data_IF_859800282480
#
_entry.id   IF_859800282480
#
_cell.length_a   1.000
_cell.length_b   1.000
_cell.length_c   1.000
_cell.angle_alpha   90.00
_cell.angle_beta   90.00
_cell.angle_gamma   90.00
#
_symmetry.space_group_name_H-M   'P 1'
#
loop_
_entity.id
_entity.type
_entity.pdbx_description
1 polymer ?
#
# COMPACT_ATOMS: atom_id res chain seq x y z
N UNK A 1 -8.27 -35.01 87.42
CA UNK A 1 -6.82 -34.67 85.97
C UNK A 1 -7.22 -33.61 85.02
N UNK A 2 -7.12 -32.62 85.13
CA UNK A 2 -7.67 -31.73 83.90
C UNK A 2 -6.84 -31.04 83.03
N UNK A 3 -7.41 -31.13 81.95
CA UNK A 3 -6.98 -30.90 80.58
C UNK A 3 -6.41 -29.55 80.59
N UNK A 4 -5.09 -28.94 80.46
CA UNK A 4 -5.26 -27.56 79.57
C UNK A 4 -4.57 -27.46 78.80
N UNK A 5 -5.05 -26.90 77.37
CA UNK A 5 -4.23 -26.91 76.13
C UNK A 5 -3.88 -25.56 76.58
N UNK A 6 -2.00 -25.44 75.69
CA UNK A 6 -1.39 -24.30 76.03
C UNK A 6 -1.08 -23.61 74.61
N UNK A 7 -1.75 -22.71 73.95
CA UNK A 7 -2.07 -22.26 72.30
C UNK A 7 -0.31 -21.66 71.80
N UNK A 8 0.11 -21.42 70.78
CA UNK A 8 0.64 -21.06 69.56
C UNK A 8 1.06 -19.42 70.11
N UNK A 9 2.12 -19.30 69.30
CA UNK A 9 2.63 -18.09 68.63
C UNK A 9 4.02 -17.71 67.98
N UNK A 10 4.07 -18.18 67.03
CA UNK A 10 5.09 -18.15 65.73
C UNK A 10 5.12 -17.27 65.04
N UNK A 11 6.02 -15.86 65.67
CA UNK A 11 5.33 -14.35 64.89
C UNK A 11 6.15 -14.89 63.11
N UNK A 12 5.44 -14.61 62.08
CA UNK A 12 6.23 -14.87 60.94
C UNK A 12 6.11 -12.84 60.27
N UNK A 13 7.12 -12.56 60.15
CA UNK A 13 7.65 -10.89 60.15
C UNK A 13 7.76 -11.31 58.67
N UNK A 14 6.31 -10.73 57.93
CA UNK A 14 6.11 -10.35 56.73
C UNK A 14 6.64 -8.97 55.87
N UNK A 15 7.99 -9.36 56.15
CA UNK A 15 9.00 -7.91 55.01
C UNK A 15 7.85 -7.79 53.84
N UNK A 16 7.26 -6.69 53.01
CA UNK A 16 7.01 -6.15 52.22
C UNK A 16 8.05 -5.56 51.34
N UNK A 17 8.37 -6.77 50.59
CA UNK A 17 9.24 -6.49 48.80
C UNK A 17 8.23 -5.29 48.16
N UNK A 18 8.72 -3.97 48.04
CA UNK A 18 8.53 -2.84 47.23
C UNK A 18 8.84 -4.00 45.81
N UNK A 19 8.33 -4.06 45.29
CA UNK A 19 8.62 -4.66 43.94
C UNK A 19 8.77 -3.48 42.80
N UNK A 20 10.28 -2.86 42.90
CA UNK A 20 9.76 -1.62 41.43
C UNK A 20 9.35 -2.23 40.62
N UNK A 21 7.80 -1.54 39.96
CA UNK A 21 7.34 -1.62 39.13
C UNK A 21 8.11 -1.40 37.57
N UNK A 22 9.61 -2.17 36.91
CA UNK A 22 10.03 -1.51 36.32
C UNK A 22 8.97 -1.30 34.84
N UNK A 23 8.97 -0.06 34.61
CA UNK A 23 7.94 0.03 33.13
C UNK A 23 9.23 -0.25 32.26
N UNK A 24 8.58 -1.70 31.84
CA UNK A 24 9.48 -2.24 30.72
C UNK A 24 9.10 -1.30 29.38
N UNK A 25 10.34 -0.49 28.67
CA UNK A 25 11.12 0.15 27.76
C UNK A 25 9.87 -0.78 26.31
N UNK A 26 9.20 -0.04 25.99
CA UNK A 26 8.63 -0.72 24.90
C UNK A 26 8.87 -0.14 23.52
N UNK A 27 10.28 -1.44 23.46
CA UNK A 27 11.07 -1.21 22.55
C UNK A 27 10.67 -1.00 21.00
N UNK A 28 9.06 -0.74 20.78
CA UNK A 28 8.37 -0.80 19.40
C UNK A 28 8.91 0.38 18.45
N UNK A 29 8.89 -0.63 17.45
CA UNK A 29 10.58 0.73 16.32
C UNK A 29 8.77 1.24 15.02
N UNK A 30 9.06 1.84 14.96
CA UNK A 30 8.52 2.49 13.65
C UNK A 30 9.21 2.55 12.09
N UNK A 31 9.02 1.45 11.45
CA UNK A 31 10.00 2.21 9.99
C UNK A 31 8.85 3.04 8.66
N UNK A 32 9.21 3.87 7.99
CA UNK A 32 8.77 4.62 6.83
C UNK A 32 9.63 4.68 6.09
N UNK A 33 9.28 3.66 4.73
CA UNK A 33 10.57 2.98 3.28
C UNK A 33 11.55 3.00 4.31
N UNK A 34 11.36 1.41 4.76
CA UNK A 34 13.03 1.10 5.79
C UNK A 34 13.82 2.22 6.68
N UNK A 35 13.16 3.21 6.59
CA UNK A 35 13.54 4.55 7.44
C UNK A 35 13.33 4.33 8.87
N UNK A 36 13.93 3.79 9.75
CA UNK A 36 13.67 3.97 10.94
C UNK A 36 13.20 5.58 11.64
N UNK A 37 11.83 5.36 12.42
CA UNK A 37 11.38 6.64 12.43
C UNK A 37 12.31 6.81 14.27
N UNK A 38 12.80 8.19 14.10
CA UNK A 38 13.39 8.57 15.49
C UNK A 38 12.59 9.68 16.38
N UNK A 39 12.20 8.96 17.37
CA UNK A 39 11.38 9.93 18.50
C UNK A 39 11.97 9.48 20.04
N UNK A 40 12.00 10.62 20.60
CA UNK A 40 12.31 10.61 22.54
C UNK A 40 11.46 10.32 23.22
N UNK A 41 9.88 10.40 22.35
CA UNK A 41 8.89 10.06 22.71
C UNK A 41 8.32 8.20 22.65
N UNK A 42 8.30 7.97 23.65
CA UNK A 42 8.03 6.24 23.82
C UNK A 42 6.64 5.74 22.83
N UNK A 43 6.77 4.48 21.80
CA UNK A 43 5.81 4.51 21.29
C UNK A 43 5.35 3.30 22.45
N UNK A 44 3.87 3.69 22.41
CA UNK A 44 2.86 2.88 23.38
C UNK A 44 1.84 1.81 22.57
N UNK A 45 2.27 -0.20 23.46
CA UNK A 45 0.57 -0.75 23.35
C UNK A 45 0.08 -0.78 24.19
N UNK A 46 -1.44 -0.29 23.97
CA UNK A 46 -2.56 -0.48 24.75
C UNK A 46 -3.24 -0.82 24.22
N UNK A 47 -4.12 -2.24 24.54
CA UNK A 47 -5.78 -2.31 23.78
C UNK A 47 -5.12 -3.61 22.52
N UNK A 48 -4.22 -4.14 22.57
CA UNK A 48 -3.60 -3.91 20.85
C UNK A 48 -3.58 -2.75 20.24
N UNK A 49 -3.48 -2.03 20.41
CA UNK A 49 -3.21 -0.68 19.48
C UNK A 49 -2.22 0.03 19.66
N UNK A 50 -0.89 0.18 19.04
CA UNK A 50 0.21 0.90 18.56
C UNK A 50 -0.23 2.36 18.48
N UNK A 51 0.10 3.11 19.80
CA UNK A 51 -0.38 4.74 19.82
C UNK A 51 1.43 4.84 19.71
N UNK A 52 1.27 6.19 18.78
CA UNK A 52 2.55 6.96 18.35
C UNK A 52 2.34 8.31 18.73
N UNK A 53 3.54 8.92 18.88
CA UNK A 53 3.57 10.66 18.96
C UNK A 53 3.04 10.81 17.90
N UNK A 54 1.94 11.62 17.69
CA UNK A 54 1.60 12.41 16.89
C UNK A 54 2.69 13.38 15.55
N UNK A 55 3.92 14.30 16.73
CA UNK A 55 4.00 14.68 15.48
C UNK A 55 5.48 14.06 14.91
N UNK A 56 5.75 12.73 15.53
CA UNK A 56 7.05 11.91 15.38
C UNK A 56 6.66 11.53 13.48
N UNK A 57 5.82 10.81 13.82
CA UNK A 57 5.21 9.87 12.62
C UNK A 57 4.89 11.16 11.46
N UNK A 58 3.94 11.53 11.37
CA UNK A 58 3.69 12.69 10.56
C UNK A 58 4.51 13.40 9.74
N UNK A 59 5.81 13.86 10.76
CA UNK A 59 7.18 14.38 9.72
C UNK A 59 7.32 13.67 9.02
N UNK A 60 7.93 11.72 8.83
CA UNK A 60 8.17 11.30 8.11
C UNK A 60 7.34 10.82 7.03
N UNK A 61 6.25 11.32 7.29
CA UNK A 61 4.68 10.87 6.52
C UNK A 61 4.32 12.14 5.40
N UNK A 62 5.14 13.28 5.84
CA UNK A 62 4.87 14.83 5.28
C UNK A 62 3.35 14.96 5.43
N UNK A 63 2.89 15.39 6.72
CA UNK A 63 1.31 15.43 6.68
C UNK A 63 1.48 16.83 7.56
N UNK A 64 0.61 17.68 7.62
CA UNK A 64 0.16 18.74 8.01
C UNK A 64 -0.47 18.16 9.81
N UNK A 65 -0.08 18.90 10.46
CA UNK A 65 -0.37 18.85 11.87
C UNK A 65 -0.83 19.87 12.01
N UNK A 66 -2.02 20.40 13.10
CA UNK A 66 -2.36 21.80 13.95
C UNK A 66 -2.61 21.18 15.31
N UNK A 67 -1.89 21.82 16.27
CA UNK A 67 -2.71 21.48 17.23
C UNK A 67 -3.44 22.54 18.03
N UNK A 68 -4.57 22.78 18.63
CA UNK A 68 -5.39 23.58 19.55
C UNK A 68 -5.77 23.01 21.08
N UNK A 69 -4.66 24.28 21.56
CA UNK A 69 -4.60 23.41 23.14
C UNK A 69 -5.75 24.03 24.05
N UNK A 70 -6.76 24.74 23.69
CA UNK A 70 -7.89 25.29 24.15
C UNK A 70 -8.81 24.48 23.75
N UNK A 71 -8.93 23.80 22.98
CA UNK A 71 -9.90 22.48 22.72
C UNK A 71 -9.23 21.40 22.71
N UNK A 72 -8.16 20.65 23.25
CA UNK A 72 -7.54 19.93 22.97
C UNK A 72 -7.97 19.33 22.03
N UNK A 73 -7.21 19.30 20.98
CA UNK A 73 -7.82 19.00 19.20
C UNK A 73 -6.41 19.06 18.88
N UNK A 74 -6.27 17.92 17.97
CA UNK A 74 -5.49 17.64 16.93
C UNK A 74 -5.67 17.36 15.89
N UNK A 75 -5.66 18.41 14.19
CA UNK A 75 -6.30 18.10 12.91
C UNK A 75 -5.05 17.94 12.30
N UNK A 76 -5.31 16.65 11.25
CA UNK A 76 -4.12 16.17 10.35
C UNK A 76 -4.32 16.21 9.10
N UNK A 77 -3.98 16.79 8.50
CA UNK A 77 -4.39 17.38 6.97
C UNK A 77 -3.44 16.86 5.54
N UNK A 78 -3.65 15.47 4.88
CA UNK A 78 -3.00 15.24 3.43
C UNK A 78 -4.20 15.87 2.53
N UNK A 79 -4.06 15.65 1.49
CA UNK A 79 -4.15 15.81 -0.08
C UNK A 79 -6.04 16.55 0.20
N UNK A 80 -6.60 15.91 -0.19
CA UNK A 80 -8.13 15.92 0.11
C UNK A 80 -8.80 15.26 1.48
N UNK A 81 -7.59 14.76 2.20
CA UNK A 81 -8.43 14.30 3.77
C UNK A 81 -8.25 15.22 4.77
N UNK A 82 -8.71 14.84 6.00
CA UNK A 82 -8.55 15.81 7.07
C UNK A 82 -8.99 14.69 8.07
N UNK A 83 -8.12 14.62 9.04
CA UNK A 83 -8.71 13.86 10.16
C UNK A 83 -8.59 14.65 11.19
N UNK A 84 -9.55 14.85 12.76
CA UNK A 84 -9.56 15.73 14.18
C UNK A 84 -9.79 14.64 15.03
N UNK A 85 -8.95 14.59 15.97
CA UNK A 85 -8.96 13.69 17.52
C UNK A 85 -9.49 15.14 18.09
N UNK A 86 -10.23 14.85 19.28
CA UNK A 86 -10.24 15.46 20.62
C UNK A 86 -9.56 14.37 21.39
N UNK A 87 -8.51 14.81 22.72
CA UNK A 87 -7.74 14.19 23.68
C UNK A 87 -9.04 13.11 24.12
N UNK A 88 -9.06 12.21 24.67
CA UNK A 88 -9.70 11.32 25.37
C UNK A 88 -11.12 11.29 24.74
N UNK A 89 -11.43 11.64 23.54
CA UNK A 89 -12.80 10.71 22.64
C UNK A 89 -12.14 9.87 22.23
N UNK A 90 -13.53 8.72 21.83
CA UNK A 90 -13.36 7.79 21.05
C UNK A 90 -13.68 7.45 20.11
N UNK A 91 -14.36 8.88 19.63
CA UNK A 91 -14.80 9.29 18.13
C UNK A 91 -13.65 10.01 17.49
N UNK A 92 -12.98 9.90 16.40
CA UNK A 92 -12.61 10.50 15.31
C UNK A 92 -13.45 11.18 14.04
N UNK A 93 -13.09 12.51 13.85
CA UNK A 93 -13.95 13.18 12.64
C UNK A 93 -13.08 12.95 12.05
N UNK A 94 -13.39 12.27 10.61
CA UNK A 94 -12.48 11.99 9.16
C UNK A 94 -13.38 12.88 8.24
N UNK A 95 -12.91 14.16 7.50
CA UNK A 95 -13.78 14.60 6.14
C UNK A 95 -12.79 14.08 4.95
N UNK A 96 -13.01 13.67 3.87
CA UNK A 96 -12.39 13.48 2.56
C UNK A 96 -13.48 14.82 1.60
N UNK A 97 -12.58 15.10 0.81
CA UNK A 97 -13.14 16.58 -0.06
C UNK A 97 -13.89 16.03 -1.73
N UNK A 98 -15.05 16.25 -1.67
CA UNK A 98 -15.90 15.32 -3.07
C UNK A 98 -16.37 16.54 -3.52
N UNK A 99 -15.79 16.94 -5.12
CA UNK A 99 -16.46 17.73 -5.63
C UNK A 99 -16.08 19.30 -5.26
N UNK A 100 -15.25 19.56 -4.53
CA UNK A 100 -14.94 20.92 -3.68
C UNK A 100 -15.93 21.16 -2.45
N UNK A 101 -16.54 19.98 -1.68
CA UNK A 101 -17.26 19.71 -0.56
C UNK A 101 -17.03 18.52 0.09
N UNK A 102 -16.57 19.00 1.48
CA UNK A 102 -16.62 18.35 2.34
C UNK A 102 -17.46 16.79 3.00
N UNK A 103 -17.25 15.75 2.78
CA UNK A 103 -17.92 14.71 3.17
C UNK A 103 -17.63 13.86 4.54
N UNK A 104 -18.43 14.14 5.62
CA UNK A 104 -17.91 13.84 6.73
C UNK A 104 -17.66 11.97 7.05
N UNK A 105 -16.68 11.30 7.84
CA UNK A 105 -16.66 10.24 8.27
C UNK A 105 -16.75 9.50 9.27
N UNK A 106 -17.21 10.09 10.65
CA UNK A 106 -16.68 9.91 11.46
C UNK A 106 -16.43 8.26 11.88
N UNK A 107 -15.76 8.28 12.77
CA UNK A 107 -15.14 6.28 13.01
C UNK A 107 -14.95 7.07 14.54
N UNK A 108 -15.34 5.70 14.93
CA UNK A 108 -15.04 4.97 16.51
C UNK A 108 -13.68 3.93 16.72
N UNK A 109 -12.97 4.89 17.22
CA UNK A 109 -11.54 4.43 18.08
C UNK A 109 -11.52 3.58 19.12
N UNK A 110 -11.17 2.13 19.23
CA UNK A 110 -10.93 1.30 20.32
C UNK A 110 -9.95 1.45 21.31
N UNK A 111 -9.09 2.71 21.18
CA UNK A 111 -8.50 3.56 22.15
C UNK A 111 -8.86 5.17 21.81
N UNK A 112 -9.02 6.06 22.96
CA UNK A 112 -9.01 7.46 22.38
C UNK A 112 -8.02 7.77 22.33
N UNK A 113 -6.93 8.93 21.69
CA UNK A 113 -5.86 10.03 21.69
C UNK A 113 -5.90 10.28 23.17
N UNK A 114 -4.74 10.46 23.75
CA UNK A 114 -4.56 10.98 25.04
C UNK A 114 -2.81 11.75 24.65
N UNK A 115 -3.07 12.41 26.07
CA UNK A 115 -2.13 13.29 26.03
C UNK A 115 -0.77 13.14 27.47
N UNK A 116 0.18 12.52 27.18
CA UNK A 116 0.97 11.76 28.09
C UNK A 116 2.24 12.37 27.77
N UNK A 117 2.70 13.42 29.53
CA UNK A 117 3.67 14.17 29.16
C UNK A 117 4.03 15.32 28.47
N UNK A 118 2.59 16.18 27.81
CA UNK A 118 2.74 16.81 27.06
C UNK A 118 3.16 16.18 25.63
N UNK A 119 3.18 15.13 25.09
CA UNK A 119 3.06 14.28 23.80
C UNK A 119 1.68 14.06 23.50
N UNK A 120 1.05 14.31 22.06
CA UNK A 120 -0.02 13.73 22.04
C UNK A 120 0.13 12.23 21.24
N UNK A 121 -0.67 11.29 21.78
CA UNK A 121 -0.42 10.06 21.15
C UNK A 121 -2.12 9.51 20.48
N UNK A 122 -2.13 8.85 18.77
CA UNK A 122 -3.26 8.91 18.72
C UNK A 122 -3.20 7.30 18.46
N UNK A 123 -3.70 6.41 17.77
CA UNK A 123 -3.73 5.42 17.24
C UNK A 123 -3.53 5.07 15.60
N UNK A 124 -1.75 4.29 15.99
CA UNK A 124 -1.29 4.15 14.38
C UNK A 124 -2.33 3.86 13.57
N UNK A 125 -2.74 2.32 13.50
CA UNK A 125 -4.03 2.33 12.94
C UNK A 125 -5.16 2.87 12.36
N UNK A 126 -5.82 3.79 12.90
CA UNK A 126 -6.39 4.32 12.67
C UNK A 126 -6.20 5.57 11.03
N UNK A 127 -4.96 5.95 11.83
CA UNK A 127 -4.45 7.55 10.69
C UNK A 127 -4.23 6.91 9.55
N UNK A 128 -3.53 5.13 9.51
CA UNK A 128 -2.83 4.58 8.56
C UNK A 128 -4.03 4.30 7.73
N UNK A 129 -5.13 3.76 8.61
CA UNK A 129 -6.43 3.46 7.39
C UNK A 129 -7.17 4.61 6.67
N UNK A 130 -6.95 5.29 7.53
CA UNK A 130 -7.83 6.91 6.94
C UNK A 130 -7.28 7.40 5.68
N UNK A 131 -5.50 7.70 5.53
CA UNK A 131 -5.02 7.80 5.00
C UNK A 131 -4.31 6.83 3.91
N UNK A 132 -5.35 5.43 3.97
CA UNK A 132 -4.77 4.17 2.86
C UNK A 132 -3.63 3.36 2.75
N UNK A 133 -2.83 3.59 3.68
CA UNK A 133 -1.51 3.29 3.63
C UNK A 133 -0.80 2.11 3.97
N UNK A 134 0.07 1.62 3.36
CA UNK A 134 0.08 0.05 4.10
C UNK A 134 1.34 0.18 4.89
N UNK A 135 0.67 -1.20 5.76
CA UNK A 135 0.83 -1.34 6.97
C UNK A 135 0.97 -2.41 7.09
N UNK A 136 2.60 -2.82 7.83
CA UNK A 136 2.52 -4.58 8.61
C UNK A 136 3.55 -4.08 9.76
N UNK A 137 2.91 -5.32 10.52
CA UNK A 137 3.53 -5.89 11.98
C UNK A 137 4.01 -7.00 12.00
N UNK A 138 5.99 -6.58 12.48
CA UNK A 138 6.58 -7.84 12.66
C UNK A 138 6.29 -7.88 13.97
N UNK A 139 5.83 -9.15 13.99
CA UNK A 139 5.86 -9.43 15.65
C UNK A 139 6.62 -9.69 16.40
N UNK A 140 7.89 -10.77 15.47
CA UNK A 140 9.15 -10.89 16.29
C UNK A 140 10.12 -9.92 16.70
N UNK A 141 10.08 -9.00 15.67
CA UNK A 141 11.04 -7.61 15.86
C UNK A 141 10.43 -6.30 16.75
N UNK A 142 9.12 -7.09 16.98
CA UNK A 142 8.31 -5.32 17.36
C UNK A 142 8.36 -4.41 16.54
N UNK A 143 8.36 -4.94 15.13
CA UNK A 143 8.76 -3.45 14.36
C UNK A 143 7.15 -3.19 13.70
N UNK A 144 6.74 -2.11 12.94
CA UNK A 144 5.77 -1.31 12.41
C UNK A 144 6.32 -1.07 11.21
N UNK A 145 5.95 -1.20 9.92
CA UNK A 145 6.94 -1.08 8.51
C UNK A 145 5.55 -0.57 7.99
N UNK A 146 5.54 0.92 7.61
CA UNK A 146 4.86 1.53 6.51
C UNK A 146 5.52 1.77 5.76
N UNK A 147 5.09 1.25 4.36
CA UNK A 147 5.40 1.18 2.63
C UNK A 147 4.44 2.42 2.07
N UNK A 148 5.29 3.34 1.52
CA UNK A 148 4.47 4.13 0.71
C UNK A 148 4.93 4.64 -0.62
N UNK A 149 4.40 4.89 -1.51
CA UNK A 149 5.21 5.82 -2.82
C UNK A 149 6.03 6.72 -2.63
N UNK A 150 7.27 6.63 -2.75
CA UNK A 150 8.33 7.49 -2.83
C UNK A 150 8.99 7.99 -4.42
N UNK A 151 9.30 8.67 -4.74
CA UNK A 151 10.11 8.74 -6.28
C UNK A 151 11.48 7.66 -5.45
N UNK A 152 11.96 6.95 -6.50
CA UNK A 152 13.22 6.07 -6.22
C UNK A 152 13.39 4.96 -5.43
N UNK A 153 12.05 5.10 -4.09
CA UNK A 153 11.91 3.77 -3.30
C UNK A 153 11.85 2.87 -4.26
N UNK A 154 12.22 1.94 -4.70
CA UNK A 154 12.03 0.56 -5.84
C UNK A 154 12.28 -0.67 -4.41
N UNK A 155 12.65 -0.66 -3.40
CA UNK A 155 12.53 -1.58 -2.47
C UNK A 155 11.34 -2.64 -2.32
N UNK A 156 9.72 -1.78 -2.42
CA UNK A 156 8.74 -2.72 -2.49
C UNK A 156 8.88 -3.76 -3.68
N UNK A 157 9.17 -3.20 -5.06
CA UNK A 157 9.00 -4.00 -5.96
C UNK A 157 9.99 -5.00 -6.03
N UNK A 158 11.17 -4.93 -5.17
CA UNK A 158 12.61 -6.12 -4.88
C UNK A 158 11.61 -6.94 -4.03
N UNK A 159 11.41 -6.39 -3.05
CA UNK A 159 10.61 -7.04 -2.20
C UNK A 159 9.43 -8.59 -1.95
N UNK A 160 9.00 -8.05 -3.30
CA UNK A 160 7.55 -8.64 -4.14
C UNK A 160 7.95 -9.51 -5.30
N UNK A 161 9.73 -9.80 -5.39
CA UNK A 161 10.29 -10.22 -6.62
C UNK A 161 10.16 -10.00 -7.90
N UNK A 162 9.45 -8.50 -8.03
CA UNK A 162 9.08 -7.98 -9.23
C UNK A 162 10.58 -7.66 -10.24
N UNK A 163 11.35 -6.78 -9.27
CA UNK A 163 12.48 -6.50 -9.91
C UNK A 163 13.54 -6.91 -9.33
N UNK A 164 14.85 -7.70 -9.61
CA UNK A 164 16.31 -7.56 -8.72
C UNK A 164 17.62 -6.89 -9.04
N UNK A 165 17.88 -6.43 -8.22
CA UNK A 165 19.02 -5.45 -7.95
C UNK A 165 19.88 -5.74 -9.55
N UNK A 166 19.92 -6.41 -9.97
CA UNK A 166 21.30 -7.14 -11.74
C UNK A 166 20.09 -6.09 -12.62
N UNK A 167 18.42 -5.99 -12.26
CA UNK A 167 17.62 -5.91 -13.44
C UNK A 167 18.29 -3.87 -13.21
N UNK A 168 18.23 -3.71 -12.47
CA UNK A 168 18.63 -1.90 -11.60
C UNK A 168 19.83 -1.91 -13.18
N UNK A 169 21.04 -2.51 -13.82
CA UNK A 169 22.05 -2.75 -13.84
C UNK A 169 21.92 -2.98 -15.55
N UNK A 170 20.35 -3.23 -16.16
CA UNK A 170 21.19 -3.75 -17.38
C UNK A 170 20.76 -2.32 -18.39
N UNK A 171 20.91 -2.22 -19.77
CA UNK A 171 20.77 -1.52 -20.62
C UNK A 171 19.61 -0.74 -20.10
N UNK A 172 19.80 0.62 -20.95
CA UNK A 172 18.86 2.05 -20.50
C UNK A 172 17.62 2.14 -21.04
N UNK A 173 16.90 1.14 -22.15
CA UNK A 173 15.68 0.96 -22.42
C UNK A 173 15.14 -0.84 -22.54
N UNK A 174 13.92 -0.86 -21.88
CA UNK A 174 13.25 -2.10 -21.82
C UNK A 174 12.97 -2.50 -22.62
N UNK A 175 13.25 -3.58 -23.41
CA UNK A 175 12.44 -4.38 -24.32
C UNK A 175 11.16 -5.05 -23.73
N UNK A 176 9.80 -4.91 -24.90
CA UNK A 176 8.98 -5.87 -24.89
C UNK A 176 8.48 -6.97 -24.11
N UNK A 177 9.55 -7.83 -24.22
CA UNK A 177 9.59 -9.06 -23.61
C UNK A 177 9.62 -9.23 -22.00
N UNK A 178 10.58 -8.16 -22.06
CA UNK A 178 11.10 -7.44 -20.04
C UNK A 178 10.22 -6.95 -19.81
N UNK A 179 9.58 -6.03 -19.93
CA UNK A 179 8.50 -5.29 -19.79
C UNK A 179 7.33 -6.11 -18.93
N UNK A 180 6.88 -7.01 -20.40
CA UNK A 180 5.69 -8.02 -20.15
C UNK A 180 6.11 -9.09 -19.20
N UNK A 181 7.13 -9.44 -19.39
CA UNK A 181 8.33 -10.84 -18.05
C UNK A 181 7.60 -10.38 -16.52
N UNK A 182 8.38 -9.00 -16.72
CA UNK A 182 7.96 -7.60 -15.26
C UNK A 182 6.28 -7.67 -14.25
N UNK A 183 5.71 -7.51 -15.48
CA UNK A 183 4.29 -7.21 -15.22
C UNK A 183 3.38 -8.62 -14.84
N UNK A 184 4.18 -9.47 -15.71
CA UNK A 184 3.35 -10.84 -15.32
C UNK A 184 3.87 -10.73 -13.90
N UNK A 185 4.63 -11.02 -13.03
CA UNK A 185 4.61 -11.25 -11.83
C UNK A 185 4.11 -9.92 -10.71
N UNK A 186 2.90 -9.89 -11.05
CA UNK A 186 1.95 -8.99 -10.56
C UNK A 186 1.04 -10.13 -10.31
N UNK A 187 1.32 -10.86 -11.29
CA UNK A 187 0.05 -12.20 -11.52
C UNK A 187 0.16 -13.40 -10.87
N UNK A 188 -0.18 -14.08 -10.22
CA UNK A 188 -0.06 -15.84 -10.18
C UNK A 188 -0.57 -16.30 -11.27
N UNK A 189 0.48 -17.35 -11.73
CA UNK A 189 0.37 -17.82 -12.99
C UNK A 189 -0.67 -19.07 -13.00
N UNK A 190 -1.54 -19.48 -13.73
CA UNK A 190 -2.15 -20.44 -13.66
C UNK A 190 -1.50 -21.58 -14.08
N UNK A 191 -2.81 -22.78 -13.80
CA UNK A 191 -1.70 -24.14 -13.90
C UNK A 191 -1.67 -24.66 -15.69
N UNK A 192 -0.89 -25.64 -15.77
CA UNK A 192 -0.36 -25.82 -17.08
C UNK A 192 -1.90 -26.61 -17.58
N UNK A 193 -2.93 -27.12 -17.13
CA UNK A 193 -4.08 -27.31 -17.87
C UNK A 193 -5.43 -26.36 -17.91
N UNK A 194 -4.98 -25.11 -17.17
CA UNK A 194 -5.67 -24.09 -17.74
C UNK A 194 -4.79 -23.07 -19.22
N UNK A 195 -3.73 -23.31 -19.17
CA UNK A 195 -3.24 -23.10 -20.38
C UNK A 195 -3.45 -24.06 -21.42
N UNK A 196 -3.28 -25.28 -21.31
CA UNK A 196 -3.80 -25.96 -22.33
C UNK A 196 -5.47 -25.95 -23.52
N UNK A 197 -6.20 -25.56 -22.30
CA UNK A 197 -7.54 -24.83 -22.45
C UNK A 197 -7.34 -23.51 -23.49
N UNK A 198 -7.04 -23.07 -22.98
CA UNK A 198 -6.97 -21.37 -24.54
C UNK A 198 -6.41 -21.57 -25.38
N UNK A 199 -4.97 -22.99 -25.07
CA UNK A 199 -3.87 -23.36 -26.12
C UNK A 199 -4.87 -24.04 -27.14
N UNK A 200 -6.01 -25.10 -26.86
CA UNK A 200 -6.85 -25.50 -28.00
C UNK A 200 -7.53 -24.52 -28.61
N UNK A 201 -7.64 -23.19 -28.56
CA UNK A 201 -8.51 -21.88 -29.39
C UNK A 201 -8.06 -22.02 -30.32
N UNK A 202 -8.75 -22.20 -31.44
CA UNK A 202 -8.76 -21.06 -32.28
C UNK A 202 -7.69 -19.81 -32.48
N UNK A 203 -8.49 -19.11 -31.96
CA UNK A 203 -8.32 -17.61 -31.23
C UNK A 203 -6.73 -17.44 -30.94
N UNK A 204 -5.69 -18.60 -30.54
CA UNK A 204 -4.47 -18.18 -30.89
C UNK A 204 -3.44 -19.21 -31.58
N UNK A 205 -4.45 -19.49 -32.74
CA UNK A 205 -2.90 -20.07 -33.30
C UNK A 205 -2.14 -19.31 -34.51
N UNK A 206 -2.82 -17.93 -34.58
CA UNK A 206 -1.62 -17.23 -35.52
C UNK A 206 -0.22 -17.09 -34.18
N UNK A 207 -0.44 -17.50 -33.40
CA UNK A 207 0.95 -17.36 -32.23
C UNK A 207 1.80 -18.65 -32.14
N UNK A 208 1.89 -19.76 -33.10
CA UNK A 208 2.27 -20.62 -33.53
C UNK A 208 3.83 -20.40 -34.17
N UNK A 209 4.30 -19.77 -34.58
CA UNK A 209 5.54 -19.28 -34.41
C UNK A 209 6.39 -18.65 -33.72
N UNK A 210 5.60 -18.06 -32.20
CA UNK A 210 6.29 -17.94 -30.97
C UNK A 210 6.51 -18.84 -30.64
N UNK A 211 7.95 -19.07 -29.41
CA UNK A 211 8.14 -19.93 -28.17
C UNK A 211 7.26 -20.26 -27.37
N UNK A 212 7.30 -21.48 -27.23
CA UNK A 212 6.53 -22.20 -25.96
C UNK A 212 6.32 -21.10 -25.12
N UNK A 213 7.21 -20.48 -24.26
CA UNK A 213 7.26 -19.65 -22.89
C UNK A 213 6.70 -18.28 -22.57
N UNK A 214 7.00 -17.19 -24.20
CA UNK A 214 6.21 -16.11 -24.65
C UNK A 214 4.72 -16.56 -25.25
N UNK A 215 4.05 -17.64 -25.95
CA UNK A 215 2.98 -17.60 -25.68
C UNK A 215 2.62 -17.69 -24.28
N UNK A 216 3.03 -18.64 -24.04
CA UNK A 216 2.27 -18.89 -22.48
C UNK A 216 2.28 -17.41 -21.68
N UNK A 217 3.19 -16.80 -21.73
CA UNK A 217 3.24 -15.51 -21.17
C UNK A 217 1.97 -14.52 -21.58
N UNK A 218 1.97 -14.60 -23.31
CA UNK A 218 0.84 -13.82 -23.52
C UNK A 218 -0.28 -14.31 -23.64
N UNK A 219 -0.92 -15.54 -23.84
CA UNK A 219 -2.28 -16.08 -23.10
C UNK A 219 -2.46 -15.74 -21.54
N UNK A 220 -1.63 -16.11 -20.80
CA UNK A 220 -1.44 -15.20 -19.40
C UNK A 220 -2.35 -13.72 -19.74
N UNK A 221 -1.28 -13.12 -19.71
CA UNK A 221 -1.70 -11.43 -19.95
C UNK A 221 -3.09 -10.85 -20.14
N UNK A 222 -3.02 -11.91 -21.82
CA UNK A 222 -4.47 -11.73 -22.17
C UNK A 222 -5.68 -12.32 -21.18
N UNK A 223 -5.35 -13.11 -20.73
CA UNK A 223 -6.68 -14.19 -19.56
C UNK A 223 -6.48 -13.04 -18.15
N UNK A 224 -5.42 -11.58 -18.55
CA UNK A 224 -6.27 -10.91 -17.21
C UNK A 224 -6.17 -9.38 -17.55
N UNK A 225 -6.85 -9.05 -18.74
CA UNK A 225 -7.17 -8.27 -19.46
C UNK A 225 -5.87 -7.14 -19.68
N UNK A 226 -4.49 -7.64 -19.87
CA UNK A 226 -3.71 -6.79 -19.97
C UNK A 226 -3.16 -6.58 -21.36
N UNK A 227 -3.49 -7.92 -21.88
CA UNK A 227 -3.70 -7.33 -23.90
C UNK A 227 -4.57 -7.70 -24.25
N UNK A 228 -5.23 -7.51 -25.51
CA UNK A 228 -5.84 -7.41 -26.14
C UNK A 228 -5.27 -8.83 -27.31
N UNK A 229 -6.63 -9.22 -28.19
CA UNK A 229 -5.63 -9.61 -29.66
C UNK A 229 -4.86 -9.21 -30.46
N UNK A 230 -5.56 -7.82 -30.86
CA UNK A 230 -4.82 -6.57 -31.69
C UNK A 230 -3.50 -6.46 -31.13
N UNK A 231 -3.38 -6.20 -29.92
CA UNK A 231 -1.93 -5.77 -29.22
C UNK A 231 -1.25 -7.17 -29.35
N UNK A 232 -1.46 -8.40 -29.42
CA UNK A 232 -0.73 -9.47 -29.54
C UNK A 232 -0.48 -9.68 -31.23
N UNK A 233 -1.09 -9.38 -31.57
CA UNK A 233 -0.53 -9.71 -32.93
C UNK A 233 0.11 -8.54 -33.82
N UNK A 234 0.33 -7.41 -33.05
CA UNK A 234 0.86 -6.30 -33.31
C UNK A 234 2.48 -6.37 -32.82
N UNK A 235 2.64 -7.12 -31.34
CA UNK A 235 3.22 -7.47 -30.82
C UNK A 235 5.12 -7.61 -31.32
N UNK A 236 6.12 -7.03 -31.17
CA UNK A 236 7.17 -7.20 -31.29
C UNK A 236 7.97 -7.11 -30.01
N UNK A 237 8.45 -8.37 -29.44
CA UNK A 237 8.70 -8.58 -28.28
C UNK A 237 10.48 -8.25 -28.06
N UNK A 238 11.31 -8.66 -29.20
CA UNK A 238 12.66 -7.53 -29.31
C UNK A 238 12.48 -6.40 -29.45
N UNK A 239 11.37 -5.49 -29.43
CA UNK A 239 11.78 -4.31 -30.03
C UNK A 239 11.57 -3.51 -27.99
N UNK A 240 12.25 -2.37 -27.99
CA UNK A 240 11.91 -1.70 -26.77
C UNK A 240 10.37 -1.21 -26.92
N UNK A 241 10.23 -1.63 -25.21
CA UNK A 241 8.61 -0.91 -24.88
C UNK A 241 8.73 1.04 -25.70
N UNK A 242 6.99 0.90 -26.01
CA UNK A 242 7.00 3.06 -25.94
C UNK A 242 6.50 3.03 -24.74
N UNK A 243 6.36 4.46 -24.43
CA UNK A 243 6.16 5.04 -23.65
C UNK A 243 4.29 4.99 -23.08
N UNK A 244 3.52 4.77 -24.61
CA UNK A 244 2.06 4.43 -24.78
C UNK A 244 1.88 3.07 -24.34
N UNK A 245 2.96 2.16 -24.70
CA UNK A 245 2.67 0.68 -24.63
C UNK A 245 2.65 0.73 -23.05
N UNK A 246 3.78 1.45 -22.27
CA UNK A 246 3.62 1.54 -21.04
C UNK A 246 2.32 1.92 -19.86
N UNK A 247 2.22 3.00 -20.30
CA UNK A 247 1.19 3.77 -19.82
C UNK A 247 -0.16 3.03 -20.22
N UNK A 248 -0.50 2.39 -21.47
CA UNK A 248 -1.73 1.57 -21.62
C UNK A 248 -1.67 0.37 -20.54
N UNK A 249 -0.42 -0.21 -20.33
CA UNK A 249 -0.08 -2.10 -19.59
C UNK A 249 -0.76 -1.68 -18.09
N UNK A 250 -0.35 -0.01 -17.53
CA UNK A 250 -0.32 0.54 -16.02
C UNK A 250 -1.99 0.88 -15.74
N UNK A 251 -2.40 1.59 -16.94
CA UNK A 251 -3.70 1.95 -16.57
C UNK A 251 -4.08 0.61 -16.40
N UNK A 252 -4.42 -0.77 -17.59
CA UNK A 252 -5.19 -1.79 -17.38
C UNK A 252 -4.60 -2.78 -15.92
N UNK A 253 -3.16 -2.80 -15.59
CA UNK A 253 -3.22 -3.12 -14.27
C UNK A 253 -3.96 -2.18 -13.71
N UNK A 254 -3.92 -1.51 -13.60
CA UNK A 254 -4.69 -0.97 -12.06
C UNK A 254 -6.73 -0.23 -12.51
N UNK A 255 -6.87 -0.91 -13.85
CA UNK A 255 -8.52 -0.96 -13.56
C UNK A 255 -9.04 0.01 -13.92
N UNK A 256 -10.60 -0.01 -13.79
CA UNK A 256 -11.75 1.57 -13.31
C UNK A 256 -11.47 1.90 -12.10
N UNK A 257 -11.19 3.35 -11.84
CA UNK A 257 -11.81 3.85 -10.92
C UNK A 257 -12.94 4.65 -10.60
N UNK A 258 -13.39 4.33 -9.21
CA UNK A 258 -14.80 4.15 -9.25
C UNK A 258 -14.86 5.81 -8.19
N UNK A 259 -15.68 6.69 -8.65
CA UNK A 259 -15.55 7.87 -8.07
C UNK A 259 -16.64 7.57 -6.95
N UNK A 260 -16.79 8.93 -5.64
CA UNK A 260 -17.21 8.58 -4.57
C UNK A 260 -18.81 8.42 -4.89
N UNK A 261 -19.06 8.50 -5.96
CA UNK A 261 -20.42 8.38 -6.04
C UNK A 261 -20.48 6.95 -6.69
N UNK A 262 -19.97 5.95 -6.47
CA UNK A 262 -20.19 4.79 -6.90
C UNK A 262 -20.38 4.34 -8.28
N UNK A 263 -20.04 5.46 -9.50
CA UNK A 263 -20.25 5.43 -10.58
C UNK A 263 -18.88 4.96 -11.11
N UNK A 264 -19.08 3.90 -12.25
CA UNK A 264 -17.65 3.27 -13.46
C UNK A 264 -17.55 4.81 -14.26
N UNK A 265 -15.55 5.99 -13.61
CA UNK A 265 -15.67 6.11 -14.73
C UNK A 265 -15.18 5.36 -15.57
N UNK A 266 -15.86 5.14 -17.15
CA UNK A 266 -15.14 4.11 -18.02
C UNK A 266 -13.72 4.83 -18.47
N UNK A 267 -13.00 3.80 -18.29
CA UNK A 267 -11.26 4.31 -19.58
C UNK A 267 -11.49 4.18 -20.76
N UNK A 268 -11.87 5.56 -21.66
CA UNK A 268 -11.74 5.77 -22.55
C UNK A 268 -9.82 5.10 -22.72
N UNK A 269 -9.62 4.70 -23.88
CA UNK A 269 -8.68 3.90 -24.39
C UNK A 269 -8.12 3.95 -25.62
N UNK A 270 -9.36 4.99 -26.22
CA UNK A 270 -8.97 4.90 -28.09
C UNK A 270 -7.94 5.48 -28.65
N UNK A 271 -7.48 6.27 -28.20
CA UNK A 271 -6.30 7.28 -28.31
C UNK A 271 -5.22 7.01 -27.00
N UNK A 272 -4.01 7.92 -28.25
CA UNK A 272 -2.80 7.93 -27.43
C UNK A 272 -3.38 8.85 -26.20
N UNK A 273 -3.97 10.27 -26.85
CA UNK A 273 -4.30 11.38 -25.77
C UNK A 273 -5.30 11.00 -24.76
N UNK A 274 -6.37 9.81 -24.73
CA UNK A 274 -6.83 9.46 -23.75
C UNK A 274 -5.69 8.29 -22.62
N UNK A 275 -5.46 7.49 -23.02
CA UNK A 275 -3.86 7.06 -22.38
C UNK A 275 -3.27 8.35 -21.35
N UNK A 276 -2.76 9.11 -22.01
CA UNK A 276 -2.01 10.23 -21.00
C UNK A 276 -2.79 10.84 -20.32
N UNK A 277 -4.50 11.25 -20.92
CA UNK A 277 -5.04 11.90 -20.26
C UNK A 277 -5.58 11.20 -18.89
N UNK A 278 -5.55 10.39 -18.74
CA UNK A 278 -5.96 9.21 -17.63
C UNK A 278 -4.90 9.18 -16.89
N UNK A 279 -3.47 8.65 -17.33
CA UNK A 279 -2.16 8.73 -16.92
C UNK A 279 -1.66 9.32 -16.01
N UNK A 280 -2.15 10.69 -16.63
CA UNK A 280 -1.63 11.99 -15.63
C UNK A 280 -2.88 12.20 -14.89
N UNK A 281 -4.05 12.22 -14.90
CA UNK A 281 -5.55 12.21 -13.54
C UNK A 281 -4.81 10.76 -12.91
N UNK A 282 -3.99 10.08 -12.76
CA UNK A 282 -3.68 9.16 -11.79
C UNK A 282 -2.50 9.51 -11.05
N UNK A 283 -1.94 10.71 -11.18
CA UNK A 283 -0.47 11.22 -11.31
C UNK A 283 0.66 9.62 -11.57
N UNK A 284 0.42 9.14 -12.56
CA UNK A 284 1.26 8.58 -13.23
C UNK A 284 2.58 9.07 -13.91
N UNK A 285 2.10 10.06 -14.31
CA UNK A 285 3.52 11.33 -15.00
C UNK A 285 2.55 12.41 -15.07
N UNK A 286 3.65 13.27 -14.87
CA UNK A 286 3.12 14.77 -14.80
C UNK A 286 2.65 15.83 -15.80
N UNK A 287 2.56 15.21 -16.88
CA UNK A 287 1.79 16.02 -18.30
C UNK A 287 1.50 15.33 -18.70
N UNK A 288 0.06 15.62 -19.91
CA UNK A 288 -0.30 14.94 -20.78
C UNK A 288 0.25 14.86 -22.34
N UNK A 289 1.00 15.68 -22.30
CA UNK A 289 1.90 15.32 -23.59
C UNK A 289 2.20 14.50 -24.32
N UNK A 290 2.10 13.78 -25.50
CA UNK A 290 2.01 12.59 -26.19
C UNK A 290 3.09 12.80 -27.45
N UNK A 291 4.03 13.66 -27.04
CA UNK A 291 5.06 13.89 -28.28
C UNK A 291 6.03 12.37 -28.07
N UNK A 292 6.09 12.26 -27.16
CA UNK A 292 7.06 10.69 -26.81
C UNK A 292 6.68 9.85 -26.54
N UNK A 293 4.92 9.73 -26.89
CA UNK A 293 4.15 8.11 -26.89
C UNK A 293 5.06 7.30 -27.83
N UNK A 294 5.54 7.14 -28.97
CA UNK A 294 6.15 6.06 -29.59
C UNK A 294 7.68 6.43 -29.62
N UNK A 295 8.40 6.88 -28.26
CA UNK A 295 9.92 6.84 -27.89
C UNK A 295 9.70 5.51 -27.07
N UNK A 296 10.58 5.06 -26.86
CA UNK A 296 11.21 4.05 -26.31
C UNK A 296 10.97 4.42 -24.87
N UNK A 297 10.71 3.61 -23.66
CA UNK A 297 10.90 4.08 -22.43
C UNK A 297 12.19 3.95 -21.63
N UNK A 298 12.74 4.11 -20.77
CA UNK A 298 13.69 3.83 -20.09
C UNK A 298 13.29 2.73 -18.93
N UNK A 299 14.24 1.85 -18.64
CA UNK A 299 14.07 1.04 -17.77
C UNK A 299 13.89 1.77 -16.39
N UNK A 300 14.38 3.03 -15.96
CA UNK A 300 14.64 3.66 -14.64
C UNK A 300 12.52 4.07 -15.03
N UNK A 301 12.48 4.81 -15.45
CA UNK A 301 11.01 5.10 -15.53
C UNK A 301 10.25 4.14 -15.84
N UNK A 302 10.14 3.14 -16.66
CA UNK A 302 9.66 1.77 -16.49
C UNK A 302 9.16 1.34 -14.79
N UNK A 303 10.12 1.41 -14.05
CA UNK A 303 10.45 1.00 -12.73
C UNK A 303 9.37 1.58 -11.95
N UNK A 304 10.07 3.00 -12.42
CA UNK A 304 9.66 3.84 -11.68
C UNK A 304 7.90 3.94 -11.53
N UNK A 305 7.24 3.76 -13.00
CA UNK A 305 5.93 3.73 -12.94
C UNK A 305 5.33 2.56 -12.35
N UNK A 306 5.89 1.13 -12.39
CA UNK A 306 5.61 0.73 -12.03
C UNK A 306 5.58 0.62 -10.42
N UNK A 307 6.32 1.11 -9.48
CA UNK A 307 6.39 1.82 -8.34
C UNK A 307 5.14 2.43 -7.54
N UNK A 308 5.31 3.80 -8.91
CA UNK A 308 3.30 4.57 -8.50
C UNK A 308 2.20 3.47 -8.61
N UNK A 309 2.47 2.79 -9.93
CA UNK A 309 1.04 2.13 -9.63
C UNK A 309 1.13 0.79 -8.71
N UNK A 310 2.10 0.43 -7.91
CA UNK A 310 2.18 -0.54 -6.99
C UNK A 310 1.52 0.04 -5.69
N UNK A 311 1.54 1.06 -5.21
CA UNK A 311 1.17 2.21 -4.48
C UNK A 311 -0.50 2.54 -4.62
N UNK A 312 -0.52 3.00 -6.16
CA UNK A 312 -2.43 3.33 -6.50
C UNK A 312 -3.06 2.74 -6.11
N UNK A 313 -4.05 3.44 -5.30
CA UNK A 313 -5.33 2.92 -5.06
C UNK A 313 -6.64 2.98 -6.23
N UNK A 314 -6.95 1.59 -6.16
CA UNK A 314 -8.59 1.57 -6.85
C UNK A 314 -9.04 1.21 -6.61
N UNK A 315 -10.32 1.16 -7.13
CA UNK A 315 -11.31 0.32 -6.61
C UNK A 315 -12.17 -1.05 -7.18
N UNK A 316 -12.54 -2.00 -6.51
CA UNK A 316 -12.55 -3.37 -7.17
C UNK A 316 -14.12 -3.85 -6.97
N UNK A 317 -14.94 -3.65 -7.56
CA UNK A 317 -16.10 -4.71 -7.36
C UNK A 317 -16.31 -6.45 -7.41
N UNK A 318 -16.99 -6.38 -6.38
CA UNK A 318 -17.17 -7.85 -6.11
C UNK A 318 -18.54 -8.14 -5.32
N UNK A 319 -19.20 -9.61 -5.15
CA UNK A 319 -20.12 -10.18 -4.80
C UNK A 319 -20.44 -9.41 -3.22
N UNK A 320 -20.11 -8.75 -2.55
CA UNK A 320 -19.84 -8.18 -1.07
C UNK A 320 -19.97 -6.45 -1.55
N UNK A 321 -20.05 -5.60 -2.76
CA UNK A 321 -19.76 -4.25 -2.55
C UNK A 321 -18.74 -3.98 -3.37
N UNK A 322 -18.20 -2.85 -3.13
CA UNK A 322 -17.04 -1.98 -4.19
C UNK A 322 -16.03 -1.73 -3.06
N UNK A 323 -14.66 -2.06 -3.13
CA UNK A 323 -13.88 -1.74 -2.13
C UNK A 323 -12.58 -1.14 -2.62
N UNK A 324 -11.87 -0.47 -1.81
CA UNK A 324 -10.56 0.40 -2.16
C UNK A 324 -8.87 -1.14 -2.07
N UNK A 325 -8.65 -1.02 -2.69
CA UNK A 325 -7.62 -1.71 -3.01
C UNK A 325 -6.23 -1.22 -3.80
N UNK A 326 -5.00 -1.85 -3.74
CA UNK A 326 -3.91 -1.60 -4.29
C UNK A 326 -3.38 -2.94 -4.81
N UNK A 327 -2.53 -2.77 -5.83
CA UNK A 327 -1.17 -3.72 -6.36
C UNK A 327 -0.35 -4.36 -5.30
N UNK A 328 0.03 -3.38 -4.25
CA UNK A 328 0.65 -3.35 -2.82
C UNK A 328 -0.17 -4.37 -2.22
N UNK A 329 -1.98 -4.46 -1.65
CA UNK A 329 -2.02 -5.11 -0.64
C UNK A 329 -2.57 -6.51 -1.79
N UNK A 330 -2.70 -6.60 -2.69
CA UNK A 330 -2.41 -7.92 -3.41
C UNK A 330 -1.51 -8.75 -3.36
N UNK A 331 -0.22 -8.18 -3.78
CA UNK A 331 1.27 -9.10 -3.49
C UNK A 331 1.40 -9.28 -1.87
N UNK A 332 1.01 -8.57 -0.86
CA UNK A 332 1.34 -8.82 0.92
C UNK A 332 0.66 -9.58 0.77
N UNK A 333 -1.00 -10.14 0.59
CA UNK A 333 -2.00 -10.84 0.85
C UNK A 333 -1.27 -12.77 0.37
N UNK A 334 -0.25 -12.34 -0.54
CA UNK A 334 0.40 -13.72 -1.26
C UNK A 334 1.90 -14.12 -0.51
N UNK A 335 2.45 -13.12 0.43
CA UNK A 335 3.48 -13.90 1.10
C UNK A 335 3.08 -13.92 2.60
N UNK A 336 2.04 -13.11 2.91
CA UNK A 336 1.44 -13.66 4.20
C UNK A 336 0.87 -14.53 4.85
#
# INVERSE_FOLDING_TARGET
MKKKIISLLSALALTAQIVPCALAGNDVKVYVNDTEMITDAPIIIENDRTLVPVRAILEYLDYNVDWDGDAQKVTIAKDETTLTFTIGNSVMECSTIYQGNPIPLPKILETAPKLINDTTYIPLSDVTTAFELNITWDADNKEVHIDKYEKGYLTPLIKFGIISNDDLNKSEYITTQEALNTIQKFYTMPSESYFNRWYSSDKFESLNNIDYSSKKLLIHLHSRNLLTLDDIAELKLEDNLTNLQALTYAIRMTGSTYDCSSQIKEIRLSEPSDIYSTAYERNFIDTEDTANAQSPISRVDFYELLNKILFFNYSRGGGAGIYTTSLYKTLQKQIS
#
